data_IF_482335880186
#
_entry.id   IF_482335880186
#
_cell.length_a   1.000
_cell.length_b   1.000
_cell.length_c   1.000
_cell.angle_alpha   90.00
_cell.angle_beta   90.00
_cell.angle_gamma   90.00
#
_symmetry.space_group_name_H-M   'P 1'
#
loop_
_entity.id
_entity.type
_entity.pdbx_description
1 polymer ?
#
# COMPACT_ATOMS: atom_id res chain seq x y z
N UNK A 1 20.13 -9.93 -7.64
CA UNK A 1 19.52 -9.98 -8.75
C UNK A 1 20.47 -10.89 -9.84
N UNK A 2 19.52 -10.84 -10.90
CA UNK A 2 20.14 -12.06 -11.70
C UNK A 2 21.02 -11.10 -12.77
N UNK A 3 22.15 -11.75 -13.89
CA UNK A 3 22.94 -11.28 -14.02
C UNK A 3 21.99 -10.37 -15.78
N UNK A 4 20.99 -11.01 -15.90
CA UNK A 4 20.57 -10.52 -17.15
C UNK A 4 19.28 -9.29 -16.61
N UNK A 5 19.11 -8.90 -15.14
CA UNK A 5 18.64 -7.64 -14.43
C UNK A 5 19.57 -6.77 -14.64
N UNK A 6 21.12 -7.08 -14.32
CA UNK A 6 22.04 -5.87 -13.94
C UNK A 6 22.46 -5.61 -15.20
N UNK A 7 22.43 -6.23 -16.25
CA UNK A 7 22.40 -5.74 -17.57
C UNK A 7 21.73 -4.84 -18.28
N UNK A 8 20.09 -5.35 -18.10
CA UNK A 8 19.07 -4.95 -17.65
C UNK A 8 19.08 -3.07 -17.69
N UNK A 9 19.61 -3.36 -16.22
CA UNK A 9 19.96 -1.41 -15.37
C UNK A 9 20.80 -1.01 -16.24
N UNK A 10 21.74 -1.62 -16.51
CA UNK A 10 22.97 -0.83 -16.84
C UNK A 10 22.12 -0.19 -18.18
N UNK A 11 21.70 -0.82 -19.24
CA UNK A 11 21.39 -0.60 -20.57
C UNK A 11 20.40 1.21 -20.32
N UNK A 12 19.31 0.74 -19.58
CA UNK A 12 18.38 1.64 -19.12
C UNK A 12 18.94 3.13 -18.54
N UNK A 13 20.44 2.91 -17.87
CA UNK A 13 20.71 4.22 -17.86
C UNK A 13 21.21 5.22 -18.80
N UNK A 14 21.30 4.48 -19.96
CA UNK A 14 21.30 5.39 -21.30
C UNK A 14 20.26 6.01 -21.72
N UNK A 15 20.23 7.27 -22.75
CA UNK A 15 19.27 7.91 -23.18
C UNK A 15 18.54 7.53 -24.29
N UNK A 16 19.33 6.69 -24.92
CA UNK A 16 19.48 6.14 -26.47
C UNK A 16 18.20 4.63 -26.09
N UNK A 17 18.39 4.58 -24.99
CA UNK A 17 17.19 3.34 -24.36
C UNK A 17 15.69 3.64 -24.39
N UNK A 18 14.98 5.21 -24.52
CA UNK A 18 14.54 5.58 -24.51
C UNK A 18 13.78 6.76 -25.74
N UNK A 19 12.74 6.28 -26.16
CA UNK A 19 12.06 7.03 -27.86
C UNK A 19 12.65 8.93 -27.78
N UNK A 20 12.88 9.19 -26.45
CA UNK A 20 12.42 10.61 -26.33
C UNK A 20 13.87 11.16 -25.75
N UNK A 21 14.71 9.77 -25.96
CA UNK A 21 16.29 10.62 -25.61
C UNK A 21 16.16 11.53 -24.12
N UNK A 22 15.86 11.41 -22.83
CA UNK A 22 15.65 11.98 -21.72
C UNK A 22 17.11 12.90 -21.55
N UNK A 23 17.31 13.93 -21.13
CA UNK A 23 18.27 14.54 -20.34
C UNK A 23 18.70 14.09 -18.93
N UNK A 24 17.63 13.71 -18.15
CA UNK A 24 18.68 13.18 -17.31
C UNK A 24 17.31 12.24 -16.96
N UNK A 25 18.72 11.13 -16.07
CA UNK A 25 18.03 9.59 -16.01
C UNK A 25 18.52 9.14 -14.48
N UNK A 26 17.40 9.57 -13.47
CA UNK A 26 18.04 9.16 -11.86
C UNK A 26 17.17 7.50 -11.39
N UNK A 27 18.39 6.31 -11.73
CA UNK A 27 18.03 5.38 -10.96
C UNK A 27 17.27 5.51 -9.51
N UNK A 28 16.49 4.83 -9.43
CA UNK A 28 16.12 4.48 -7.56
C UNK A 28 15.68 3.04 -7.26
N UNK A 29 16.38 2.67 -6.23
CA UNK A 29 16.07 1.21 -6.33
C UNK A 29 15.08 1.04 -4.82
N UNK A 30 14.02 0.16 -5.05
CA UNK A 30 13.31 -0.31 -4.17
C UNK A 30 13.17 -1.90 -3.46
N UNK A 31 12.73 -2.06 -2.94
CA UNK A 31 12.85 -3.32 -2.75
C UNK A 31 11.79 -4.52 -3.51
N UNK A 32 11.22 -4.41 -4.37
CA UNK A 32 10.73 -4.87 -5.30
C UNK A 32 10.40 -4.49 -7.23
N UNK A 33 11.33 -2.69 -6.97
CA UNK A 33 11.67 -2.25 -8.55
C UNK A 33 12.43 -1.55 -8.34
N UNK A 34 12.85 -1.58 -9.77
CA UNK A 34 13.45 -0.14 -10.38
C UNK A 34 12.59 0.88 -10.64
N UNK A 35 12.90 1.96 -10.35
CA UNK A 35 12.84 2.92 -11.17
C UNK A 35 13.36 4.04 -11.43
N UNK A 36 13.55 4.51 -13.12
CA UNK A 36 14.28 5.84 -13.73
C UNK A 36 13.24 6.60 -13.33
N UNK A 37 13.64 7.52 -13.39
CA UNK A 37 13.04 9.39 -13.41
C UNK A 37 14.07 9.77 -14.53
N UNK A 38 13.33 9.94 -15.80
CA UNK A 38 13.57 9.77 -16.67
C UNK A 38 12.91 11.20 -17.52
N UNK A 39 13.46 12.97 -17.27
CA UNK A 39 13.33 13.83 -17.14
C UNK A 39 11.53 14.17 -16.28
N UNK A 40 10.49 14.45 -16.94
CA UNK A 40 9.49 14.21 -16.55
C UNK A 40 8.14 12.71 -16.70
N UNK A 41 9.61 11.74 -17.05
CA UNK A 41 8.71 10.60 -16.87
C UNK A 41 9.56 9.75 -15.53
N UNK A 42 8.76 8.37 -15.01
CA UNK A 42 8.97 7.89 -14.33
C UNK A 42 8.48 6.43 -15.59
N UNK A 43 9.82 5.39 -15.20
CA UNK A 43 9.70 4.48 -15.93
C UNK A 43 9.67 3.23 -14.53
N UNK A 44 8.61 2.21 -14.04
CA UNK A 44 8.93 1.25 -13.15
C UNK A 44 9.00 0.01 -13.95
N UNK A 45 10.15 -1.34 -12.96
CA UNK A 45 10.45 -2.30 -13.76
C UNK A 45 10.53 -2.89 -12.60
N UNK A 46 9.76 -4.40 -12.46
CA UNK A 46 9.86 -5.25 -11.30
C UNK A 46 11.02 -6.07 -11.50
N UNK A 47 11.31 -6.35 -9.96
CA UNK A 47 12.69 -6.91 -10.13
C UNK A 47 11.95 -8.40 -10.02
N UNK A 48 12.95 -9.38 -10.08
CA UNK A 48 12.65 -10.64 -10.45
C UNK A 48 12.68 -11.14 -8.90
N UNK A 49 11.60 -12.20 -8.38
CA UNK A 49 11.67 -12.49 -6.97
C UNK A 49 10.32 -13.26 -7.02
N UNK A 50 10.08 -13.86 -5.74
CA UNK A 50 8.43 -14.67 -5.44
C UNK A 50 7.52 -14.27 -6.63
N UNK A 51 7.48 -13.36 -6.17
CA UNK A 51 5.76 -12.39 -6.50
C UNK A 51 6.19 -12.70 -8.00
N UNK A 52 7.31 -11.81 -8.60
CA UNK A 52 7.70 -12.22 -10.04
C UNK A 52 8.31 -12.83 -10.84
N UNK A 53 8.25 -14.54 -10.39
CA UNK A 53 8.81 -15.39 -11.11
C UNK A 53 9.56 -15.61 -12.45
N UNK A 54 8.23 -15.25 -13.38
CA UNK A 54 8.41 -15.02 -14.74
C UNK A 54 8.23 -14.07 -15.41
N UNK A 55 8.41 -13.46 -16.74
CA UNK A 55 8.21 -12.54 -17.43
C UNK A 55 7.07 -12.51 -17.81
N UNK A 56 6.31 -13.19 -17.78
CA UNK A 56 4.83 -13.32 -18.16
C UNK A 56 3.57 -12.93 -16.79
N UNK A 57 4.40 -13.84 -15.66
CA UNK A 57 4.01 -12.82 -14.24
C UNK A 57 4.43 -11.66 -14.27
N UNK A 58 5.23 -11.05 -14.66
CA UNK A 58 5.52 -9.46 -14.16
C UNK A 58 4.57 -8.56 -15.33
N UNK A 59 4.19 -9.49 -16.95
CA UNK A 59 3.45 -8.68 -17.62
C UNK A 59 2.09 -8.50 -16.98
N UNK A 60 1.47 -9.67 -16.44
CA UNK A 60 0.21 -9.65 -15.88
C UNK A 60 0.05 -8.46 -15.01
N UNK A 61 1.40 -8.35 -13.39
CA UNK A 61 1.34 -7.32 -12.63
C UNK A 61 1.36 -6.39 -13.36
N UNK A 62 2.08 -5.87 -14.61
CA UNK A 62 2.15 -4.46 -14.92
C UNK A 62 1.00 -4.14 -15.18
N UNK A 63 0.20 -4.94 -16.03
CA UNK A 63 -1.04 -4.84 -16.55
C UNK A 63 -1.83 -4.27 -15.32
N UNK A 64 -2.15 -5.15 -14.22
CA UNK A 64 -2.93 -4.73 -12.88
C UNK A 64 -2.67 -3.84 -12.44
N UNK A 65 -1.30 -3.68 -12.05
CA UNK A 65 -0.94 -2.26 -11.42
C UNK A 65 -0.96 -1.04 -12.06
N UNK A 66 -0.87 -1.10 -13.80
CA UNK A 66 -1.86 0.23 -14.34
C UNK A 66 -3.08 0.05 -14.12
N UNK A 67 -4.48 -1.06 -14.37
CA UNK A 67 -5.67 -0.69 -14.02
C UNK A 67 -6.04 0.01 -13.11
N UNK A 68 -5.09 -0.67 -11.70
CA UNK A 68 -5.48 -0.49 -10.46
C UNK A 68 -5.15 1.29 -10.09
N UNK A 69 -3.96 1.52 -11.16
CA UNK A 69 -3.16 3.17 -10.58
C UNK A 69 -4.51 4.16 -11.27
N UNK A 70 -5.04 3.53 -12.43
CA UNK A 70 -6.23 4.20 -13.28
C UNK A 70 -6.87 4.57 -12.16
N UNK A 71 -7.88 3.30 -11.69
CA UNK A 71 -8.68 3.71 -11.11
C UNK A 71 -8.94 4.88 -9.64
N UNK A 72 -7.50 4.71 -9.06
CA UNK A 72 -7.36 5.65 -7.99
C UNK A 72 -6.99 6.93 -8.33
N UNK A 73 -6.51 7.28 -10.03
CA UNK A 73 -5.88 8.64 -10.64
C UNK A 73 -6.66 8.28 -11.84
N UNK A 74 -7.76 8.88 -12.40
CA UNK A 74 -8.71 9.07 -13.42
C UNK A 74 -8.04 9.76 -14.62
N UNK A 75 -7.35 10.95 -14.30
CA UNK A 75 -6.42 11.43 -15.52
C UNK A 75 -5.00 11.53 -15.41
N UNK A 76 -4.45 10.23 -14.96
CA UNK A 76 -3.10 10.29 -14.79
C UNK A 76 -2.62 9.28 -15.73
N UNK A 77 -1.71 9.66 -16.63
CA UNK A 77 -1.47 9.03 -17.28
C UNK A 77 -0.08 7.73 -17.48
N UNK A 78 -0.38 6.62 -17.19
CA UNK A 78 -0.05 5.09 -17.24
C UNK A 78 -0.32 4.34 -18.45
N UNK A 79 0.65 3.77 -18.67
CA UNK A 79 0.93 2.74 -19.47
C UNK A 79 1.70 1.32 -19.56
N UNK A 80 1.79 -0.27 -19.94
CA UNK A 80 2.82 -0.52 -19.81
C UNK A 80 3.05 -0.43 -21.19
N UNK A 81 4.63 -0.86 -20.88
CA UNK A 81 5.39 -0.94 -22.36
C UNK A 81 6.31 -2.18 -22.40
N UNK A 82 6.85 -2.70 -23.43
CA UNK A 82 7.67 -3.81 -23.27
C UNK A 82 9.27 -3.01 -23.51
N UNK A 83 9.98 -3.81 -23.03
CA UNK A 83 11.18 -3.47 -22.94
C UNK A 83 11.65 -4.63 -24.07
N UNK A 84 12.41 -4.02 -25.29
CA UNK A 84 13.22 -5.09 -26.09
C UNK A 84 14.50 -5.12 -26.37
N UNK A 85 14.84 -6.02 -26.90
CA UNK A 85 16.25 -6.24 -27.05
C UNK A 85 16.46 -6.67 -28.91
N UNK A 86 16.91 -5.50 -29.40
CA UNK A 86 17.27 -5.94 -31.47
C UNK A 86 18.71 -5.59 -31.33
N UNK A 87 19.69 -6.49 -31.88
CA UNK A 87 20.62 -6.77 -32.15
C UNK A 87 21.64 -5.93 -31.19
N UNK A 88 21.81 -6.62 -29.57
CA UNK A 88 22.31 -6.01 -28.78
C UNK A 88 22.08 -4.22 -28.35
N UNK A 89 21.19 -3.85 -28.38
CA UNK A 89 20.27 -2.40 -28.26
C UNK A 89 18.94 -3.35 -27.19
N UNK A 90 18.96 -2.18 -26.29
CA UNK A 90 17.33 -2.72 -25.17
C UNK A 90 17.10 -1.29 -25.47
N UNK A 91 15.92 -1.09 -25.70
CA UNK A 91 15.09 -0.14 -26.08
C UNK A 91 13.48 -0.50 -25.39
N UNK A 92 13.42 0.72 -24.20
CA UNK A 92 11.65 0.84 -24.05
C UNK A 92 10.86 1.27 -25.28
N UNK A 93 9.83 0.42 -24.89
CA UNK A 93 8.42 0.59 -26.09
C UNK A 93 8.96 0.57 -27.41
N UNK A 94 9.82 -0.41 -27.85
CA UNK A 94 10.60 -0.94 -29.23
C UNK A 94 9.37 -1.61 -29.85
N UNK A 95 9.51 -1.48 -31.21
CA UNK A 95 8.41 -2.13 -32.25
C UNK A 95 9.35 -3.45 -32.92
N UNK A 96 10.63 -3.92 -32.44
CA UNK A 96 11.16 -4.28 -33.18
C UNK A 96 11.83 -5.64 -32.27
N UNK A 97 12.35 -6.79 -32.30
CA UNK A 97 13.34 -7.53 -31.42
C UNK A 97 12.17 -8.60 -30.45
N UNK A 98 12.95 -9.07 -29.24
CA UNK A 98 12.71 -9.98 -28.19
C UNK A 98 12.18 -9.31 -26.87
N UNK A 99 11.20 -9.47 -26.46
CA UNK A 99 10.92 -8.97 -25.17
C UNK A 99 11.54 -9.27 -24.07
N UNK A 100 12.12 -8.58 -23.25
CA UNK A 100 12.92 -9.45 -22.01
C UNK A 100 12.39 -8.88 -21.00
N UNK A 101 11.57 -7.82 -21.01
CA UNK A 101 10.98 -6.93 -19.64
C UNK A 101 10.00 -5.96 -20.15
N UNK A 102 8.94 -5.97 -19.15
CA UNK A 102 8.28 -5.06 -19.23
C UNK A 102 8.52 -3.78 -18.20
N UNK A 103 7.94 -2.12 -18.83
CA UNK A 103 8.23 -1.23 -18.04
C UNK A 103 6.84 -0.68 -17.87
N UNK A 104 6.64 0.16 -16.86
CA UNK A 104 5.07 0.96 -16.25
C UNK A 104 5.49 1.93 -16.40
N UNK A 105 5.86 2.54 -17.85
CA UNK A 105 5.54 4.67 -17.60
C UNK A 105 4.41 5.18 -17.12
N UNK A 106 4.94 6.33 -16.53
CA UNK A 106 3.55 6.75 -15.53
C UNK A 106 4.47 8.71 -15.70
N UNK A 107 3.84 9.52 -15.82
CA UNK A 107 4.21 11.04 -15.46
C UNK A 107 5.13 11.20 -13.40
N UNK A 108 6.49 11.25 -13.93
CA UNK A 108 7.11 11.48 -12.64
C UNK A 108 6.09 12.32 -11.92
N UNK A 109 6.57 11.83 -10.28
CA UNK A 109 5.67 12.36 -8.81
C UNK A 109 7.14 12.90 -8.51
N UNK A 110 7.04 14.54 -8.07
CA UNK A 110 8.40 14.57 -7.63
C UNK A 110 8.52 14.32 -6.08
N UNK A 111 8.96 13.63 -5.66
CA UNK A 111 9.42 13.09 -3.87
C UNK A 111 8.92 14.11 -3.08
N UNK A 112 9.23 15.44 -2.92
CA UNK A 112 8.86 16.60 -2.16
C UNK A 112 7.53 16.80 -2.26
N UNK A 113 6.45 16.09 -3.15
CA UNK A 113 5.10 16.17 -3.04
C UNK A 113 4.49 14.83 -2.23
N UNK A 114 5.57 14.12 -1.99
CA UNK A 114 4.80 12.74 -1.36
C UNK A 114 3.92 12.96 0.67
N UNK A 115 3.52 12.44 0.67
CA UNK A 115 2.82 12.91 2.01
C UNK A 115 4.28 12.53 3.29
N UNK A 116 4.67 11.34 3.15
CA UNK A 116 5.67 11.05 4.17
C UNK A 116 6.50 12.04 4.30
N UNK A 117 7.40 12.74 3.18
CA UNK A 117 8.43 13.97 2.98
C UNK A 117 7.35 15.19 3.53
N UNK A 118 6.43 15.64 3.14
CA UNK A 118 5.48 16.93 3.84
C UNK A 118 5.47 16.30 5.00
N UNK A 119 5.00 15.45 5.73
CA UNK A 119 4.61 14.81 6.88
C UNK A 119 6.33 15.04 8.04
N UNK A 120 7.11 14.55 7.50
CA UNK A 120 8.24 14.94 7.83
C UNK A 120 8.99 16.17 8.08
N UNK A 121 8.53 17.01 7.44
CA UNK A 121 8.56 18.86 7.57
C UNK A 121 7.94 19.43 7.79
N UNK A 122 7.05 19.05 8.52
CA UNK A 122 5.81 19.49 9.51
C UNK A 122 5.32 20.48 8.20
N UNK A 123 4.95 19.93 7.17
CA UNK A 123 4.16 20.99 5.79
C UNK A 123 2.64 20.37 5.35
N UNK A 124 2.46 19.38 6.17
CA UNK A 124 1.19 18.67 5.91
C UNK A 124 -0.24 20.04 6.78
N UNK A 125 -1.07 20.63 6.09
CA UNK A 125 -2.24 21.13 7.15
C UNK A 125 -3.45 19.82 6.88
N UNK A 126 -4.54 20.73 7.40
CA UNK A 126 -6.04 20.13 7.27
C UNK A 126 -6.46 20.19 6.25
N UNK A 127 -6.56 21.10 5.79
CA UNK A 127 -6.37 21.13 4.04
C UNK A 127 -6.38 19.75 3.14
N UNK A 128 -5.01 19.78 3.20
CA UNK A 128 -4.54 18.86 2.18
C UNK A 128 -5.21 17.48 2.73
N UNK A 129 -5.07 17.25 4.05
CA UNK A 129 -5.99 15.90 4.69
C UNK A 129 -6.96 15.58 4.33
N UNK A 130 -8.10 16.59 4.06
CA UNK A 130 -9.43 16.59 3.86
C UNK A 130 -9.53 16.74 2.21
N UNK A 131 -8.45 16.93 1.65
CA UNK A 131 -8.48 16.65 0.18
C UNK A 131 -8.62 14.86 0.20
N UNK A 132 -7.39 14.08 0.23
CA UNK A 132 -7.18 12.86 0.76
C UNK A 132 -8.42 12.20 1.62
N UNK A 133 -8.87 12.19 2.55
CA UNK A 133 -9.78 11.90 2.89
C UNK A 133 -11.15 11.97 2.23
N UNK A 134 -11.64 12.95 1.30
CA UNK A 134 -12.73 13.30 0.16
C UNK A 134 -12.29 11.82 -0.77
N UNK A 135 -11.26 12.06 -1.26
CA UNK A 135 -10.75 11.59 -2.72
C UNK A 135 -10.75 10.05 -2.33
N UNK A 136 -10.31 9.47 -1.11
CA UNK A 136 -10.05 8.01 -1.13
C UNK A 136 -12.09 7.57 -0.30
N UNK A 137 -12.65 8.32 -0.10
CA UNK A 137 -14.31 8.02 0.55
C UNK A 137 -14.78 7.86 -0.98
N UNK A 138 -14.76 9.13 -2.15
CA UNK A 138 -15.35 8.89 -3.09
C UNK A 138 -15.04 7.41 -3.80
N UNK A 139 -13.62 7.05 -4.23
CA UNK A 139 -12.81 6.20 -4.36
C UNK A 139 -13.45 4.50 -4.09
N UNK A 140 -13.51 4.68 -3.10
CA UNK A 140 -14.30 4.21 -2.24
C UNK A 140 -16.04 3.74 -2.41
N UNK A 141 -16.82 4.46 -2.79
CA UNK A 141 -18.01 4.74 -3.06
C UNK A 141 -18.39 3.95 -4.43
N UNK A 142 -17.44 4.45 -4.94
CA UNK A 142 -17.76 4.27 -7.11
C UNK A 142 -16.96 2.62 -6.89
N UNK A 143 -15.95 1.98 -6.31
CA UNK A 143 -15.74 0.40 -6.17
C UNK A 143 -16.19 -0.43 -5.28
N UNK A 144 -17.20 -1.10 -5.36
CA UNK A 144 -18.39 -2.07 -4.40
C UNK A 144 -17.40 -2.53 -5.20
N UNK A 145 -17.05 -3.88 -4.15
CA UNK A 145 -16.68 -5.07 -4.59
C UNK A 145 -18.04 -5.96 -5.08
N UNK A 146 -17.64 -6.73 -5.92
CA UNK A 146 -19.12 -7.79 -6.21
C UNK A 146 -19.59 -8.90 -4.92
N UNK A 147 -20.72 -9.27 -4.57
CA UNK A 147 -20.99 -9.72 -3.86
C UNK A 147 -20.24 -10.83 -3.85
N UNK A 148 -19.45 -11.64 -4.66
CA UNK A 148 -18.96 -13.24 -4.45
C UNK A 148 -17.25 -12.74 -4.05
N UNK A 149 -16.83 -11.58 -4.47
CA UNK A 149 -15.70 -10.84 -4.23
C UNK A 149 -15.54 -10.55 -2.60
N UNK A 150 -16.75 -9.75 -2.03
CA UNK A 150 -17.05 -9.07 -1.22
C UNK A 150 -17.09 -10.11 0.17
N UNK A 151 -17.21 -11.44 0.08
CA UNK A 151 -16.97 -12.78 0.91
C UNK A 151 -15.73 -12.21 1.79
N UNK A 152 -14.45 -11.97 0.87
CA UNK A 152 -13.42 -11.72 2.07
C UNK A 152 -13.61 -10.61 2.87
N UNK A 153 -14.33 -9.77 3.22
CA UNK A 153 -15.33 -9.32 4.09
C UNK A 153 -15.85 -9.29 5.43
N UNK A 154 -15.95 -10.84 4.97
CA UNK A 154 -16.58 -11.90 6.09
C UNK A 154 -15.96 -11.75 7.67
N UNK A 155 -16.61 -11.99 8.75
CA UNK A 155 -15.54 -12.09 9.71
C UNK A 155 -14.21 -13.46 9.69
N UNK A 156 -15.16 -14.44 9.49
CA UNK A 156 -14.11 -15.29 9.32
C UNK A 156 -12.26 -14.98 8.26
N UNK A 157 -12.58 -15.13 7.47
CA UNK A 157 -11.46 -14.37 6.45
C UNK A 157 -10.57 -13.25 7.21
N UNK A 158 -10.92 -12.08 8.06
CA UNK A 158 -10.65 -11.11 9.02
C UNK A 158 -10.12 -11.85 9.55
N UNK A 159 -10.84 -13.16 10.06
CA UNK A 159 -9.63 -13.24 11.54
C UNK A 159 -8.52 -13.96 10.95
N UNK A 160 -8.52 -14.75 10.06
CA UNK A 160 -7.24 -15.43 9.44
C UNK A 160 -6.49 -14.27 9.02
N UNK A 161 -6.73 -13.39 8.91
CA UNK A 161 -5.56 -12.40 8.15
C UNK A 161 -4.92 -11.50 9.41
N UNK A 162 -5.51 -11.36 10.81
CA UNK A 162 -5.44 -11.27 12.07
C UNK A 162 -4.25 -12.42 12.48
N UNK A 163 -4.81 -13.29 12.10
CA UNK A 163 -4.24 -14.60 13.12
C UNK A 163 -2.86 -15.37 12.12
N UNK A 164 -2.62 -14.54 11.13
CA UNK A 164 -1.78 -14.60 10.13
C UNK A 164 -0.08 -13.64 10.79
N UNK A 165 -0.72 -12.51 10.66
CA UNK A 165 0.24 -11.88 11.26
C UNK A 165 0.44 -12.01 12.60
N UNK A 166 -0.44 -12.55 13.60
CA UNK A 166 -0.05 -12.69 15.04
C UNK A 166 0.98 -13.99 15.05
N UNK A 167 0.57 -14.66 14.24
CA UNK A 167 1.65 -15.82 13.98
C UNK A 167 3.04 -15.58 13.74
N UNK A 168 3.19 -14.71 12.67
CA UNK A 168 4.45 -13.81 12.08
C UNK A 168 4.92 -13.22 12.82
N UNK A 169 4.79 -12.77 13.54
CA UNK A 169 5.30 -11.66 15.02
C UNK A 169 5.88 -12.84 15.65
N UNK A 170 5.53 -13.94 16.21
CA UNK A 170 6.28 -14.47 16.67
C UNK A 170 7.38 -15.32 16.31
N UNK A 171 8.12 -15.13 15.12
CA UNK A 171 9.21 -15.51 14.35
C UNK A 171 10.28 -14.25 14.58
N UNK A 172 10.08 -13.11 15.21
CA UNK A 172 11.13 -11.86 15.26
C UNK A 172 11.48 -11.23 16.52
N UNK A 173 10.47 -12.20 17.49
CA UNK A 173 11.31 -11.75 18.79
C UNK A 173 10.74 -13.36 19.67
N UNK A 174 11.72 -12.67 20.69
CA UNK A 174 11.39 -14.14 22.06
C UNK A 174 9.97 -14.71 22.27
N UNK A 175 10.28 -15.76 23.19
CA UNK A 175 8.59 -15.92 23.60
C UNK A 175 8.00 -14.95 25.01
N UNK A 176 9.43 -14.63 25.37
CA UNK A 176 9.07 -13.64 26.38
C UNK A 176 8.65 -12.52 26.55
N UNK A 177 8.75 -11.57 25.15
CA UNK A 177 8.56 -10.61 24.93
C UNK A 177 6.98 -10.56 23.73
N UNK A 178 7.18 -11.46 23.16
CA UNK A 178 5.94 -11.98 22.15
C UNK A 178 4.60 -12.70 22.70
N UNK A 179 5.01 -13.36 23.94
CA UNK A 179 3.60 -14.24 24.54
C UNK A 179 2.24 -12.81 25.03
N UNK A 180 2.60 -11.84 26.03
CA UNK A 180 2.22 -10.96 26.53
C UNK A 180 1.29 -9.77 25.23
N UNK A 181 2.00 -9.79 24.48
CA UNK A 181 1.43 -8.44 23.08
C UNK A 181 0.40 -9.78 22.35
N UNK A 182 0.71 -10.93 22.56
CA UNK A 182 -0.18 -11.70 21.75
C UNK A 182 -1.26 -11.50 22.47
N UNK A 183 -1.29 -12.24 23.83
CA UNK A 183 -2.36 -12.28 24.62
C UNK A 183 -3.12 -11.00 24.57
N UNK A 184 -2.43 -9.63 24.83
CA UNK A 184 -3.50 -8.43 25.18
C UNK A 184 -4.00 -8.04 23.23
N UNK A 185 -3.43 -8.81 22.81
CA UNK A 185 -4.24 -8.59 21.05
C UNK A 185 -5.11 -9.59 20.54
N UNK A 186 -4.61 -10.62 20.67
CA UNK A 186 -5.47 -11.63 20.07
C UNK A 186 -7.25 -11.76 20.77
N UNK A 187 -7.12 -11.37 22.32
CA UNK A 187 -8.25 -11.77 23.17
C UNK A 187 -9.46 -10.74 22.49
N UNK A 188 -9.50 -9.26 22.64
CA UNK A 188 -10.27 -8.66 22.43
C UNK A 188 -10.89 -8.67 20.51
N UNK A 189 -9.58 -8.76 19.73
CA UNK A 189 -9.88 -9.06 18.51
C UNK A 189 -10.46 -10.23 17.75
N UNK A 190 -10.66 -11.68 18.48
CA UNK A 190 -11.42 -12.72 18.83
C UNK A 190 -12.83 -12.39 19.00
N UNK A 191 -12.67 -11.98 20.43
CA UNK A 191 -14.13 -11.62 21.34
C UNK A 191 -15.58 -10.71 20.23
N UNK A 192 -14.25 -9.34 19.72
CA UNK A 192 -15.48 -8.20 18.57
C UNK A 192 -15.48 -9.25 17.68
N UNK A 193 -14.84 -9.81 16.91
CA UNK A 193 -15.51 -10.55 15.79
C UNK A 193 -16.45 -11.42 16.02
N UNK A 194 -16.33 -11.85 17.01
CA UNK A 194 -17.45 -13.41 17.50
C UNK A 194 -18.78 -12.39 17.77
N UNK A 195 -18.93 -11.46 18.63
CA UNK A 195 -19.96 -10.71 19.01
C UNK A 195 -20.09 -9.97 17.85
N UNK A 196 -19.57 -9.65 16.65
CA UNK A 196 -20.25 -8.05 16.27
C UNK A 196 -19.93 -8.73 14.74
N UNK A 197 -20.34 -10.30 14.57
CA UNK A 197 -20.47 -10.98 12.75
C UNK A 197 -21.95 -10.26 12.51
N UNK A 198 -23.01 -9.60 12.96
CA UNK A 198 -23.88 -8.92 12.46
C UNK A 198 -23.26 -7.56 11.67
N UNK A 199 -22.52 -6.70 12.32
CA UNK A 199 -21.89 -5.68 12.12
C UNK A 199 -21.16 -5.58 10.87
N UNK A 200 -20.36 -6.99 10.26
CA UNK A 200 -19.60 -7.68 9.29
C UNK A 200 -20.34 -7.46 8.12
N UNK A 201 -21.54 -8.10 8.34
CA UNK A 201 -22.91 -8.88 7.42
C UNK A 201 -23.33 -7.23 7.08
N UNK A 202 -23.84 -6.48 8.13
CA UNK A 202 -24.02 -4.91 7.89
C UNK A 202 -23.06 -3.91 6.68
N UNK A 203 -22.05 -4.31 7.04
CA UNK A 203 -20.99 -3.42 5.93
C UNK A 203 -20.94 -4.50 4.85
N UNK A 204 -21.04 -5.47 4.04
CA UNK A 204 -21.05 -6.15 3.03
C UNK A 204 -22.53 -6.15 2.54
N UNK A 205 -23.33 -5.50 3.00
CA UNK A 205 -24.83 -5.07 2.45
C UNK A 205 -24.91 -3.75 1.88
N UNK A 206 -24.18 -3.11 3.12
CA UNK A 206 -23.88 -1.40 2.38
C UNK A 206 -22.80 -1.08 1.74
N UNK A 207 -22.30 -2.09 0.92
CA UNK A 207 -20.84 -1.66 -0.05
C UNK A 207 -19.66 -1.14 0.81
N UNK A 208 -19.84 -1.54 1.83
CA UNK A 208 -18.39 -1.27 2.40
C UNK A 208 -16.88 -2.47 2.36
N UNK A 209 -17.67 -3.26 1.92
CA UNK A 209 -16.04 -4.26 1.26
C UNK A 209 -15.98 -3.40 -0.29
N UNK A 210 -15.13 -2.83 -0.56
CA UNK A 210 -14.58 -2.51 -1.93
C UNK A 210 -12.78 -2.94 -2.86
N UNK A 211 -13.36 -2.54 -3.74
CA UNK A 211 -11.93 -2.72 -4.71
C UNK A 211 -10.92 -1.85 -3.42
N UNK A 212 -10.22 -1.95 -2.76
CA UNK A 212 -9.64 -0.49 -2.05
C UNK A 212 -8.16 -0.34 -2.68
N UNK A 213 -7.37 -0.13 -1.59
CA UNK A 213 -5.88 0.42 -2.05
C UNK A 213 -4.83 -0.67 -1.26
N UNK A 214 -5.36 -1.38 -0.40
CA UNK A 214 -4.63 -2.22 0.53
C UNK A 214 -3.57 -1.61 0.73
N UNK A 215 -2.38 -0.50 0.60
CA UNK A 215 -1.44 0.00 0.95
C UNK A 215 -1.62 1.34 1.02
N UNK A 216 -2.62 2.14 1.73
CA UNK A 216 -2.72 3.00 1.70
C UNK A 216 -1.82 4.16 2.91
N UNK A 217 -0.96 4.31 2.42
CA UNK A 217 0.42 4.70 3.52
C UNK A 217 1.03 6.15 2.68
N UNK A 218 1.61 7.05 3.85
CA UNK A 218 2.30 8.24 3.13
C UNK A 218 2.84 8.38 1.93
N UNK A 219 3.87 7.32 2.19
CA UNK A 219 4.28 7.42 1.03
C UNK A 219 4.25 6.71 -0.47
N UNK A 220 2.86 6.55 -1.01
CA UNK A 220 2.46 5.96 -1.84
C UNK A 220 0.89 7.76 -2.11
N UNK A 221 1.08 8.48 -1.11
CA UNK A 221 0.01 9.61 -1.38
C UNK A 221 0.87 10.68 -1.40
N UNK A 222 0.79 11.64 -2.67
CA UNK A 222 1.53 12.49 -3.60
C UNK A 222 -0.20 13.94 -3.23
N UNK A 223 0.67 15.02 -2.97
CA UNK A 223 -0.18 16.14 -2.57
C UNK A 223 0.72 17.10 -2.93
N UNK A 224 -0.36 18.10 -4.29
CA UNK A 224 0.42 19.28 -4.65
C UNK A 224 -0.42 20.15 -4.84
N UNK A 225 -0.43 20.88 -4.11
CA UNK A 225 -1.64 21.98 -3.69
C UNK A 225 -2.93 21.34 -3.44
N UNK A 226 -4.07 21.18 -4.93
CA UNK A 226 -5.12 20.53 -4.45
C UNK A 226 -5.38 19.01 -5.47
N UNK A 227 -4.21 18.96 -6.13
CA UNK A 227 -4.25 17.81 -6.40
C UNK A 227 -3.54 16.50 -5.79
N UNK A 228 -4.50 15.87 -5.81
CA UNK A 228 -3.47 14.21 -5.10
C UNK A 228 -3.80 13.19 -6.26
N UNK A 229 -2.28 12.26 -5.51
CA UNK A 229 -2.25 11.06 -6.64
C UNK A 229 -2.39 9.84 -5.46
N UNK A 230 -2.87 8.86 -5.64
CA UNK A 230 -2.34 7.46 -5.13
C UNK A 230 -1.52 6.58 -5.71
N UNK A 231 -0.96 6.25 -5.59
CA UNK A 231 -0.15 5.41 -6.32
C UNK A 231 0.31 4.46 -5.74
N UNK A 232 0.79 2.89 -5.93
CA UNK A 232 1.22 1.51 -5.90
C UNK A 232 0.36 0.71 -4.83
N UNK A 233 -1.10 0.52 -5.48
CA UNK A 233 -2.20 0.30 -4.98
C UNK A 233 -1.65 -1.47 -4.90
N UNK A 234 -2.07 -2.39 -4.00
CA UNK A 234 -1.76 -4.19 -3.98
C UNK A 234 -2.22 -4.52 -4.90
N UNK A 235 -1.32 -4.97 -5.90
CA UNK A 235 -2.20 -5.30 -7.19
C UNK A 235 -1.78 -7.36 -6.71
N UNK A 236 -0.70 -7.61 -6.32
CA UNK A 236 0.39 -8.77 -6.01
C UNK A 236 -1.02 -9.76 -5.13
N UNK A 237 -1.81 -9.28 -4.11
CA UNK A 237 -2.41 -10.11 -3.11
C UNK A 237 -4.09 -9.27 -3.45
N UNK A 238 -4.62 -10.02 -4.39
CA UNK A 238 -6.02 -9.69 -4.48
C UNK A 238 -7.08 -9.56 -2.58
N UNK A 239 -6.56 -10.23 -2.10
CA UNK A 239 -7.40 -10.69 -0.92
C UNK A 239 -6.80 -9.58 0.43
N UNK A 240 -6.02 -8.62 -0.17
CA UNK A 240 -5.35 -7.49 0.45
C UNK A 240 -5.96 -6.09 -0.16
N UNK A 241 -6.64 -6.36 -1.61
CA UNK A 241 -7.09 -5.42 -2.15
C UNK A 241 -8.76 -5.15 -2.29
N UNK A 242 -9.27 -6.32 -2.31
CA UNK A 242 -10.27 -6.88 -1.47
C UNK A 242 -11.09 -6.31 -0.31
N UNK A 243 -10.90 -5.27 0.44
CA UNK A 243 -11.03 -4.53 1.46
C UNK A 243 -12.08 -4.74 2.55
N UNK A 244 -12.31 -4.32 3.37
CA UNK A 244 -13.23 -3.51 4.18
C UNK A 244 -12.77 -1.82 4.30
N UNK A 245 -13.61 -0.80 3.58
CA UNK A 245 -12.97 0.08 4.07
C UNK A 245 -12.18 0.86 5.02
N UNK A 246 -12.55 0.55 6.21
CA UNK A 246 -11.79 0.30 7.35
C UNK A 246 -10.87 0.04 7.61
N UNK A 247 -10.43 -0.64 6.67
CA UNK A 247 -8.70 -1.04 6.53
C UNK A 247 -7.93 -0.28 5.55
N UNK A 248 -8.30 0.49 4.65
CA UNK A 248 -7.28 2.08 4.01
C UNK A 248 -7.28 2.88 4.90
N UNK A 249 -8.78 3.15 5.81
CA UNK A 249 -8.84 4.40 7.09
C UNK A 249 -7.58 4.02 7.93
N UNK A 250 -7.51 2.82 8.21
CA UNK A 250 -7.20 2.07 9.40
C UNK A 250 -5.35 2.76 8.65
N UNK A 251 -4.76 2.40 7.75
CA UNK A 251 -3.57 2.41 7.20
C UNK A 251 -3.14 3.76 7.48
N UNK A 252 -3.61 4.69 7.06
CA UNK A 252 -3.16 6.10 7.28
C UNK A 252 -3.27 6.95 8.84
N UNK A 253 -4.34 6.18 9.24
CA UNK A 253 -4.50 6.20 10.76
C UNK A 253 -3.41 5.88 11.98
N UNK A 254 -3.04 5.05 11.22
CA UNK A 254 -2.04 3.99 12.29
C UNK A 254 -0.62 4.99 12.20
N UNK A 255 -0.59 5.44 10.60
CA UNK A 255 0.75 6.31 10.67
C UNK A 255 0.86 7.24 11.06
N UNK A 256 -0.15 8.16 11.17
CA UNK A 256 -0.46 9.31 11.77
C UNK A 256 -0.29 9.18 13.51
N UNK A 257 -0.78 8.00 13.69
CA UNK A 257 -0.56 8.05 15.07
C UNK A 257 0.57 7.71 15.45
N UNK A 258 1.96 7.14 14.52
CA UNK A 258 2.99 6.64 14.74
C UNK A 258 3.79 8.06 14.95
N UNK A 259 3.41 8.75 13.71
CA UNK A 259 4.46 10.26 13.83
C UNK A 259 3.73 11.12 14.66
N UNK A 260 2.88 11.10 15.68
CA UNK A 260 2.31 11.26 16.89
C UNK A 260 1.29 12.94 16.11
N UNK A 261 0.63 12.89 14.92
CA UNK A 261 -0.70 13.65 14.07
C UNK A 261 -1.78 13.61 14.78
N UNK A 262 -2.43 13.86 15.76
CA UNK A 262 -3.56 13.78 16.28
C UNK A 262 -4.70 14.69 15.58
N UNK A 263 -4.21 15.97 15.36
CA UNK A 263 -4.68 16.86 15.10
C UNK A 263 -5.29 16.15 13.45
N UNK A 264 -4.10 15.97 12.79
CA UNK A 264 -4.27 15.41 11.01
C UNK A 264 -5.38 14.07 10.92
N UNK A 265 -4.76 13.59 12.29
CA UNK A 265 -5.97 12.11 12.35
C UNK A 265 -7.21 12.33 12.06
N UNK A 266 -7.42 13.17 13.05
CA UNK A 266 -8.79 13.74 13.39
C UNK A 266 -9.64 14.55 12.31
N UNK A 267 -8.44 15.26 11.65
CA UNK A 267 -9.27 16.21 10.48
C UNK A 267 -9.30 14.88 9.31
N UNK A 268 -8.84 13.68 8.52
CA UNK A 268 -9.00 12.81 8.15
C UNK A 268 -9.88 11.79 8.48
N UNK A 269 -10.51 11.45 9.43
CA UNK A 269 -11.31 10.69 10.04
C UNK A 269 -13.06 11.57 9.83
N UNK A 270 -13.17 12.73 10.29
CA UNK A 270 -14.09 13.40 10.25
C UNK A 270 -14.59 14.06 8.88
N UNK A 271 -13.71 14.42 8.33
CA UNK A 271 -13.83 14.23 6.69
C UNK A 271 -14.41 12.89 6.08
N UNK A 272 -13.48 11.59 6.31
CA UNK A 272 -13.61 10.66 5.64
C UNK A 272 -15.76 10.34 6.34
N UNK A 273 -15.45 10.41 6.93
CA UNK A 273 -17.30 9.78 7.84
C UNK A 273 -17.94 10.63 7.26
N UNK A 274 -17.75 12.26 6.91
CA UNK A 274 -18.46 13.08 6.26
C UNK A 274 -19.31 12.88 4.78
N UNK A 275 -18.43 12.83 3.99
CA UNK A 275 -18.24 12.47 3.11
C UNK A 275 -19.02 10.54 2.55
N UNK A 276 -18.54 9.79 3.54
CA UNK A 276 -18.63 8.82 3.11
C UNK A 276 -19.86 8.14 3.96
N UNK A 277 -20.77 9.01 5.06
CA UNK A 277 -21.67 8.52 5.67
C UNK A 277 -21.77 7.15 6.66
N UNK A 278 -20.35 6.93 6.67
CA UNK A 278 -20.46 5.71 7.66
C UNK A 278 -20.31 5.66 9.00
N UNK A 279 -21.26 5.97 9.78
CA UNK A 279 -21.22 5.62 10.90
C UNK A 279 -21.05 4.60 11.88
N UNK A 280 -21.28 3.37 11.05
CA UNK A 280 -20.73 1.97 11.35
C UNK A 280 -19.20 1.90 11.55
N UNK A 281 -18.22 3.01 10.74
CA UNK A 281 -16.60 2.49 11.11
C UNK A 281 -16.19 2.98 12.32
N UNK A 282 -16.92 3.71 13.00
CA UNK A 282 -16.14 4.18 14.68
C UNK A 282 -15.78 2.83 15.35
N UNK A 283 -16.93 2.26 15.37
CA UNK A 283 -17.26 1.23 15.62
C UNK A 283 -15.93 -0.45 15.05
N UNK A 284 -15.71 -0.36 13.94
CA UNK A 284 -14.23 -1.27 13.30
C UNK A 284 -13.25 -0.18 13.32
N UNK A 285 -12.90 0.77 13.46
CA UNK A 285 -11.86 1.23 13.50
C UNK A 285 -10.44 0.88 14.27
N UNK A 286 -10.72 0.47 15.46
CA UNK A 286 -9.72 -0.03 16.96
C UNK A 286 -9.09 -1.14 16.22
N UNK A 287 -10.54 -1.76 15.58
CA UNK A 287 -10.29 -3.42 14.89
C UNK A 287 -8.97 -3.30 14.12
N UNK A 288 -9.42 -2.25 12.85
CA UNK A 288 -8.86 -2.51 11.97
C UNK A 288 -6.91 -1.52 11.71
N UNK A 289 -7.34 -0.98 13.11
CA UNK A 289 -6.20 -0.40 13.01
C UNK A 289 -5.13 -1.02 14.01
N UNK A 290 -5.63 -2.07 15.03
CA UNK A 290 -5.07 -3.17 15.71
C UNK A 290 -4.44 -3.90 14.47
N UNK A 291 -4.86 -4.17 13.31
CA UNK A 291 -4.32 -5.08 12.12
C UNK A 291 -3.56 -4.61 11.54
N UNK A 292 -3.96 -3.28 10.84
CA UNK A 292 -3.08 -2.44 9.89
C UNK A 292 -1.31 -2.22 11.07
N UNK A 293 -1.77 -1.94 12.17
CA UNK A 293 0.11 -1.56 13.10
C UNK A 293 0.07 -3.16 13.30
N UNK A 294 0.11 -4.51 12.98
CA UNK A 294 0.42 -5.36 13.14
C UNK A 294 0.98 -5.63 11.98
N UNK A 295 0.24 -5.93 10.71
CA UNK A 295 1.00 -5.33 9.57
C UNK A 295 2.21 -4.89 9.53
N UNK A 296 2.21 -3.42 9.98
CA UNK A 296 3.47 -2.62 9.66
C UNK A 296 4.60 -3.25 10.66
N UNK A 297 3.92 -3.83 11.56
CA UNK A 297 5.23 -4.51 12.50
C UNK A 297 6.14 -5.39 11.82
N UNK A 298 5.46 -6.83 11.32
CA UNK A 298 5.88 -7.70 10.65
C UNK A 298 6.37 -7.18 9.47
N UNK A 299 6.03 -6.54 8.40
CA UNK A 299 6.19 -5.88 7.33
C UNK A 299 7.53 -5.44 7.50
N UNK A 300 7.73 -4.30 8.83
CA UNK A 300 8.97 -3.91 9.13
C UNK A 300 10.12 -4.71 9.57
N UNK A 301 9.90 -5.78 10.66
CA UNK A 301 10.75 -6.36 10.50
C UNK A 301 11.45 -7.70 9.37
N UNK A 302 10.27 -7.97 8.57
CA UNK A 302 10.73 -8.64 7.12
C UNK A 302 12.02 -7.63 6.60
N UNK A 303 11.68 -6.17 6.30
CA UNK A 303 12.28 -5.11 6.24
C UNK A 303 14.10 -4.93 6.57
N UNK A 304 13.97 -5.12 8.27
CA UNK A 304 15.20 -5.06 9.29
C UNK A 304 15.86 -6.45 8.78
N UNK A 305 15.34 -7.35 8.72
CA UNK A 305 16.20 -8.95 8.17
C UNK A 305 16.62 -8.41 6.83
N UNK A 306 15.85 -8.34 5.94
CA UNK A 306 16.74 -7.84 4.41
C UNK A 306 17.38 -7.02 4.30
N UNK A 307 17.92 -6.25 4.81
CA UNK A 307 18.13 -4.74 5.21
C UNK A 307 19.50 -5.01 5.68
N UNK A 308 19.62 -5.95 6.69
CA UNK A 308 20.47 -6.32 8.11
C UNK A 308 20.62 -4.47 9.15
N UNK A 309 19.46 -3.96 8.70
CA UNK A 309 19.25 -2.26 9.35
C UNK A 309 18.67 -2.63 10.99
N UNK A 310 19.38 -2.71 12.13
CA UNK A 310 18.90 -3.11 13.15
C UNK A 310 18.00 -1.92 13.58
N UNK A 311 17.92 -0.88 13.60
CA UNK A 311 16.96 0.68 13.51
C UNK A 311 15.55 0.42 13.58
N UNK A 312 15.35 -0.41 12.54
CA UNK A 312 13.51 -1.47 11.83
C UNK A 312 13.15 -1.81 13.23
N UNK A 313 14.25 -2.53 13.96
CA UNK A 313 13.59 -3.28 15.24
C UNK A 313 12.95 -2.50 16.23
N UNK A 314 13.37 -1.11 16.81
CA UNK A 314 12.56 -0.46 17.47
C UNK A 314 11.15 0.33 16.74
N UNK A 315 11.62 0.94 15.51
CA UNK A 315 10.10 1.11 14.63
C UNK A 315 9.35 0.04 14.62
N UNK A 316 9.55 -1.55 14.37
CA UNK A 316 8.84 -2.41 14.27
C UNK A 316 7.90 -3.02 15.64
N UNK A 317 8.81 -2.36 16.74
CA UNK A 317 8.23 -2.64 18.38
C UNK A 317 7.20 -1.51 18.15
N UNK A 318 7.75 -0.12 17.94
CA UNK A 318 6.60 0.87 17.99
C UNK A 318 5.00 0.71 17.64
N UNK A 319 5.44 -0.25 16.30
CA UNK A 319 3.94 -0.28 15.84
C UNK A 319 3.24 -1.38 16.41
N UNK A 320 4.24 -2.63 17.08
CA UNK A 320 3.15 -3.88 17.97
C UNK A 320 2.81 -3.00 19.30
N UNK A 321 3.16 -1.50 19.70
CA UNK A 321 2.58 -0.95 21.30
C UNK A 321 1.69 -0.40 20.37
N UNK A 322 1.51 0.47 19.14
CA UNK A 322 0.58 0.83 18.52
C UNK A 322 -1.02 -0.50 18.58
N UNK A 323 -0.58 -1.33 18.01
CA UNK A 323 -1.50 -2.67 17.74
C UNK A 323 -2.14 -3.14 19.07
N UNK A 324 -1.45 -3.54 20.33
CA UNK A 324 -1.60 -3.18 21.41
C UNK A 324 -2.55 -2.19 22.06
N UNK A 325 -2.53 -0.48 21.57
CA UNK A 325 -3.11 0.26 22.61
C UNK A 325 -4.46 0.42 21.58
N UNK A 326 -4.40 0.30 20.33
CA UNK A 326 -6.04 0.56 19.72
C UNK A 326 -6.47 -1.27 20.00
N UNK A 327 -5.87 -2.26 20.48
CA UNK A 327 -6.84 -3.39 20.80
C UNK A 327 -7.55 -3.48 22.26
N UNK A 328 -7.10 -2.23 22.80
CA UNK A 328 -7.52 -2.41 24.17
C UNK A 328 -9.13 -0.73 24.28
N UNK A 329 -8.80 -0.30 22.87
CA UNK A 329 -9.87 0.93 22.50
C UNK A 329 -10.92 0.41 21.26
N UNK A 330 -10.54 -1.55 21.06
CA UNK A 330 -11.85 -2.21 20.60
C UNK A 330 -13.13 -1.91 21.21
N UNK A 331 -13.94 -1.84 21.11
CA UNK A 331 -15.47 -1.43 21.74
C UNK A 331 -15.86 -3.09 22.48
N UNK A 332 -16.26 -3.16 23.62
CA UNK A 332 -16.59 -3.75 24.33
C UNK A 332 -18.15 -3.83 24.36
N UNK A 333 -18.77 -4.67 23.74
CA UNK A 333 -20.25 -4.65 23.44
C UNK A 333 -21.04 -5.86 24.24
#
# INVERSE_FOLDING_TARGET
MTESQTELVEALKETDAYQNSPKRIKLIETSTSFLFNADDKLYKIKKFGNEYATLAVKEAFCYEECRLSKRFNQDWAIEVLPIMEHKGKIIIGGTEGKIIEYALKMDSLEDQWSLSQLLAKDKVTAKHIRIIATRIAEIHASSPASDLAAESGKPEPFRALCNDMLFQLKRYFEASLTQPILDMIRHPLEKFIDDNKRLFNKRQKKGRIVMGHGAFLPEHIFVNGDQVHFISPQEVQKKLAVLDVANDVSSLTVELSLMSKPELLDSFLQQYLDVSNDQDLIKMLPLYQTYCALKQGVKTCELRVSQQNDELGRLAMDYFNLAVRFSREIPRI
#
